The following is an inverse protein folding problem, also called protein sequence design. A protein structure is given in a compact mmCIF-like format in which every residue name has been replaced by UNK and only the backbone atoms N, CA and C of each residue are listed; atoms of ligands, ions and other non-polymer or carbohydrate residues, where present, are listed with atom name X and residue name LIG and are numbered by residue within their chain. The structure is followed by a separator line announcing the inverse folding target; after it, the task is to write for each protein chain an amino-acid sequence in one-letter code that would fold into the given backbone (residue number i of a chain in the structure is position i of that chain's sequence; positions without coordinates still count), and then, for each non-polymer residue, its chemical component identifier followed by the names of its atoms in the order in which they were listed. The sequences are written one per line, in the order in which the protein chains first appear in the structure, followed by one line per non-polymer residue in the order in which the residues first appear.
data_IF_253695672821
#
_entry.id   IF_253695672821
#
_cell.length_a   1.000
_cell.length_b   1.000
_cell.length_c   1.000
_cell.angle_alpha   90.00
_cell.angle_beta   90.00
_cell.angle_gamma   90.00
#
_symmetry.space_group_name_H-M   'P 1'
#
loop_
_entity.id
_entity.type
_entity.pdbx_description
1 polymer ?
#
# COMPACT_ATOMS: atom_id res chain seq x y z
N UNK A 1 -58.22 -8.22 41.70
CA UNK A 1 -58.63 -7.83 40.56
C UNK A 1 -57.97 -6.47 40.10
N UNK A 2 -57.40 -6.38 38.96
CA UNK A 2 -57.62 -6.86 38.04
C UNK A 2 -55.88 -6.71 36.92
N UNK A 3 -55.63 -7.79 36.08
CA UNK A 3 -54.69 -7.97 35.30
C UNK A 3 -54.86 -7.05 33.88
N UNK A 4 -53.89 -6.29 33.27
CA UNK A 4 -54.05 -6.37 31.96
C UNK A 4 -53.78 -4.40 31.56
N UNK A 5 -52.66 -4.11 30.76
CA UNK A 5 -53.00 -3.17 29.93
C UNK A 5 -51.95 -2.19 29.99
N UNK A 6 -50.36 -2.28 29.64
CA UNK A 6 -50.04 -1.41 28.84
C UNK A 6 -48.53 -2.04 28.42
N UNK A 7 -48.39 -3.05 27.58
CA UNK A 7 -47.47 -3.06 26.62
C UNK A 7 -47.71 -2.37 25.36
N UNK A 8 -47.52 -1.30 24.90
CA UNK A 8 -47.01 -0.50 24.09
C UNK A 8 -45.98 0.31 23.79
N UNK A 9 -44.91 -0.16 23.16
CA UNK A 9 -43.90 1.00 22.00
C UNK A 9 -42.94 1.97 23.27
N UNK A 10 -42.15 1.21 22.90
CA UNK A 10 -40.91 1.92 22.20
C UNK A 10 -39.45 0.92 21.50
N UNK A 11 -40.46 -0.04 20.82
CA UNK A 11 -39.35 -0.45 19.59
C UNK A 11 -38.89 0.10 18.67
N UNK A 12 -37.92 1.21 18.26
CA UNK A 12 -37.90 2.02 17.76
C UNK A 12 -36.67 1.29 17.40
N UNK A 13 -36.76 0.33 15.90
CA UNK A 13 -36.06 0.27 15.29
C UNK A 13 -34.41 0.36 14.86
N UNK A 14 -33.63 0.09 15.26
CA UNK A 14 -32.27 0.52 15.01
C UNK A 14 -32.35 -0.37 13.11
N UNK A 15 -33.00 0.58 12.14
CA UNK A 15 -32.73 0.15 10.89
C UNK A 15 -31.66 0.41 10.45
N UNK A 16 -30.73 -0.50 10.56
CA UNK A 16 -29.41 -0.20 9.39
C UNK A 16 -30.47 -0.58 8.03
N UNK A 17 -30.31 0.78 7.91
CA UNK A 17 -30.09 1.29 6.38
C UNK A 17 -28.50 1.09 6.04
N UNK A 18 -28.09 -0.06 4.66
CA UNK A 18 -27.10 0.02 4.61
C UNK A 18 -26.79 1.41 4.00
N UNK A 19 -25.34 1.74 4.07
CA UNK A 19 -24.95 2.67 3.08
C UNK A 19 -24.78 2.25 1.98
N UNK A 20 -25.79 2.76 1.20
CA UNK A 20 -25.98 2.61 -0.08
C UNK A 20 -24.56 2.89 -1.18
N UNK A 21 -23.20 1.98 -0.85
CA UNK A 21 -21.95 2.49 -1.86
C UNK A 21 -20.79 1.56 -1.01
N UNK A 22 -21.42 0.77 0.07
CA UNK A 22 -20.58 -0.65 0.39
C UNK A 22 -20.06 -1.70 -0.27
N UNK A 23 -18.63 -1.53 -0.49
CA UNK A 23 -18.43 -2.28 -1.06
C UNK A 23 -18.33 -3.45 -0.19
N UNK A 24 -19.05 -5.01 -0.70
CA UNK A 24 -18.99 -6.17 0.24
C UNK A 24 -18.15 -6.32 0.92
N UNK A 25 -18.50 -7.16 2.33
CA UNK A 25 -17.75 -7.02 3.12
C UNK A 25 -15.87 -7.43 2.93
N UNK A 26 -15.14 -6.82 3.14
CA UNK A 26 -13.61 -7.48 2.89
C UNK A 26 -13.13 -8.50 3.44
N UNK A 27 -12.68 -9.78 2.48
CA UNK A 27 -12.82 -11.00 3.04
C UNK A 27 -11.19 -11.45 3.63
N UNK A 28 -10.57 -9.75 3.91
CA UNK A 28 -9.60 -9.96 4.63
C UNK A 28 -9.69 -10.26 6.35
N UNK A 29 -8.91 -11.34 6.53
CA UNK A 29 -8.67 -11.86 8.09
C UNK A 29 -7.47 -11.26 8.73
N UNK A 30 -7.84 -11.89 9.97
CA UNK A 30 -7.02 -11.37 10.99
C UNK A 30 -5.27 -11.53 10.71
N UNK A 31 -4.99 -12.77 10.17
CA UNK A 31 -3.65 -12.63 9.55
C UNK A 31 -3.14 -12.03 8.22
N UNK A 32 -4.08 -11.40 7.68
CA UNK A 32 -3.37 -10.28 6.53
C UNK A 32 -2.76 -9.19 7.56
N UNK A 33 -3.97 -8.61 8.50
CA UNK A 33 -3.50 -7.61 9.02
C UNK A 33 -2.54 -7.70 9.99
N UNK A 34 -2.07 -9.10 10.40
CA UNK A 34 -0.83 -9.08 11.34
C UNK A 34 0.61 -9.43 10.61
N UNK A 35 0.05 -9.97 9.07
CA UNK A 35 1.46 -9.97 8.12
C UNK A 35 1.82 -8.50 7.94
N UNK A 36 0.54 -7.46 7.41
CA UNK A 36 0.73 -6.61 7.15
C UNK A 36 1.44 -5.47 8.60
N UNK A 37 0.84 -5.75 9.72
CA UNK A 37 1.60 -5.00 10.80
C UNK A 37 3.26 -5.70 11.06
N UNK A 38 3.52 -6.59 10.82
CA UNK A 38 4.56 -7.13 11.03
C UNK A 38 5.72 -6.57 9.38
N UNK A 39 5.14 -6.60 8.56
CA UNK A 39 5.99 -5.50 7.54
C UNK A 39 6.07 -4.43 8.01
N UNK A 40 5.20 -3.33 8.40
CA UNK A 40 5.21 -2.02 8.95
C UNK A 40 6.52 -2.05 9.79
N UNK A 41 6.42 -3.04 11.11
CA UNK A 41 7.21 -3.18 11.87
C UNK A 41 8.76 -3.11 11.06
N UNK A 42 9.17 -4.05 10.75
CA UNK A 42 10.45 -4.30 10.24
C UNK A 42 11.16 -3.38 9.25
N UNK A 43 10.13 -2.69 8.22
CA UNK A 43 9.95 -1.46 7.75
C UNK A 43 10.59 -0.30 8.55
N UNK A 44 10.05 -0.07 9.83
CA UNK A 44 10.13 0.84 11.04
C UNK A 44 11.43 0.97 10.67
N UNK A 45 12.12 -0.60 11.64
CA UNK A 45 13.46 -0.62 12.50
C UNK A 45 14.64 -0.56 10.97
N UNK A 46 13.90 -0.54 9.46
CA UNK A 46 14.75 -0.62 8.31
C UNK A 46 15.19 0.84 7.73
N UNK A 47 14.32 1.87 8.89
CA UNK A 47 14.41 3.24 8.68
C UNK A 47 13.43 4.00 7.11
N UNK A 48 12.49 3.06 6.89
CA UNK A 48 11.29 3.23 6.45
C UNK A 48 10.71 5.09 6.28
N UNK A 49 10.27 5.59 7.20
CA UNK A 49 9.86 6.85 7.56
C UNK A 49 10.67 7.51 7.09
N UNK A 50 12.33 7.69 7.36
CA UNK A 50 13.07 8.34 6.71
C UNK A 50 13.81 8.33 5.53
N UNK A 51 13.26 7.32 4.52
CA UNK A 51 12.71 7.29 3.23
C UNK A 51 11.85 7.61 2.30
N UNK A 52 10.73 7.11 3.03
CA UNK A 52 9.34 7.60 2.77
C UNK A 52 9.32 9.46 2.84
N UNK A 53 10.25 10.22 4.01
CA UNK A 53 10.42 11.52 3.98
C UNK A 53 10.92 12.04 1.99
N UNK A 54 12.34 11.12 2.36
CA UNK A 54 13.22 11.40 1.53
C UNK A 54 12.19 11.45 -0.46
N UNK A 55 11.71 9.97 -0.38
CA UNK A 55 10.56 9.76 -1.36
C UNK A 55 9.84 11.23 -1.98
N UNK A 56 9.05 11.87 -0.98
CA UNK A 56 8.25 13.19 -1.09
C UNK A 56 9.26 13.96 -1.13
N UNK A 57 10.68 14.07 -0.39
CA UNK A 57 10.94 15.32 -0.57
C UNK A 57 11.75 16.41 -1.73
N UNK A 58 12.12 17.57 -1.95
CA UNK A 58 12.67 17.55 -2.89
C UNK A 58 14.28 17.30 -3.18
N UNK A 59 15.25 16.74 -2.51
CA UNK A 59 15.94 15.98 -2.52
C UNK A 59 16.09 14.60 -3.53
N UNK A 60 14.93 13.98 -3.43
CA UNK A 60 14.25 12.67 -4.90
C UNK A 60 13.72 13.57 -5.92
N UNK A 61 14.40 13.06 -7.02
CA UNK A 61 13.70 13.36 -8.25
C UNK A 61 12.92 11.74 -8.93
N UNK A 62 12.32 12.15 -9.68
CA UNK A 62 11.21 11.04 -9.90
C UNK A 62 12.22 10.39 -11.05
N UNK A 63 12.49 11.74 -12.14
CA UNK A 63 13.44 11.47 -13.36
C UNK A 63 14.96 10.56 -12.83
N UNK A 64 15.42 9.35 -12.94
CA UNK A 64 16.60 8.57 -12.70
C UNK A 64 17.99 9.24 -13.11
N UNK A 65 17.74 9.82 -14.47
CA UNK A 65 18.98 10.30 -14.68
C UNK A 65 19.60 11.95 -13.69
N UNK A 66 18.01 12.84 -13.78
CA UNK A 66 18.40 13.99 -12.71
C UNK A 66 19.05 13.47 -11.66
N UNK A 67 18.09 12.00 -11.42
CA UNK A 67 18.60 11.62 -9.56
C UNK A 67 19.60 10.72 -9.61
N UNK A 68 20.90 10.81 -10.43
CA UNK A 68 21.97 9.99 -10.92
C UNK A 68 22.82 10.57 -10.85
N UNK A 69 23.06 12.05 -11.47
CA UNK A 69 23.47 12.99 -11.19
C UNK A 69 23.93 13.17 -10.27
N UNK A 70 22.65 13.46 -8.87
CA UNK A 70 22.88 14.28 -7.37
C UNK A 70 23.21 13.35 -6.71
N UNK A 71 23.57 11.88 -6.82
CA UNK A 71 22.89 10.84 -5.71
C UNK A 71 23.65 9.38 -6.31
N UNK A 72 25.06 9.08 -6.42
CA UNK A 72 25.57 8.13 -7.09
C UNK A 72 25.10 7.06 -6.31
N UNK A 73 25.58 5.51 -7.12
CA UNK A 73 25.19 4.13 -6.03
C UNK A 73 25.73 4.03 -5.16
N UNK A 74 25.66 3.81 -3.72
CA UNK A 74 26.11 3.29 -2.58
C UNK A 74 26.07 4.64 -1.61
N UNK A 75 25.59 5.86 -2.33
CA UNK A 75 25.08 6.82 -1.05
C UNK A 75 23.75 6.80 -0.25
N UNK A 76 23.94 7.48 0.42
CA UNK A 76 23.00 7.11 1.64
C UNK A 76 21.09 7.77 0.81
N UNK A 77 21.02 8.60 0.13
CA UNK A 77 19.96 8.57 -0.54
C UNK A 77 19.66 7.59 -1.71
N UNK A 78 20.58 6.95 -2.54
CA UNK A 78 20.36 5.75 -3.45
C UNK A 78 20.42 4.78 -2.36
N UNK A 79 20.30 4.64 -1.34
CA UNK A 79 20.38 3.63 -0.29
C UNK A 79 18.46 3.76 0.13
N UNK A 80 17.78 4.54 0.58
CA UNK A 80 16.64 4.61 0.73
C UNK A 80 15.36 4.79 -0.88
N UNK A 81 16.22 5.11 -1.77
CA UNK A 81 15.61 4.49 -2.70
C UNK A 81 15.65 2.96 -3.38
N UNK A 82 16.30 2.04 -2.94
CA UNK A 82 16.53 0.65 -2.95
C UNK A 82 16.45 0.45 -2.01
N UNK A 83 15.82 1.16 -0.83
CA UNK A 83 14.95 0.67 0.92
C UNK A 83 13.40 0.63 0.10
N UNK A 84 12.87 1.52 -0.92
CA UNK A 84 11.73 1.81 -0.83
C UNK A 84 11.20 0.88 -1.73
N UNK A 85 12.44 0.51 -2.93
CA UNK A 85 11.69 -0.19 -4.01
C UNK A 85 11.75 -2.11 -3.73
N UNK A 86 12.65 -2.49 -2.52
CA UNK A 86 12.68 -3.57 -2.24
C UNK A 86 11.83 -3.68 -1.37
N UNK A 87 11.02 -2.73 -0.37
CA UNK A 87 9.92 -2.76 0.70
C UNK A 87 8.46 -3.12 -0.16
N UNK A 88 8.38 -1.99 -0.96
CA UNK A 88 7.32 -2.20 -2.32
C UNK A 88 7.43 -3.61 -2.80
N UNK A 89 8.53 -4.45 -3.31
CA UNK A 89 8.84 -5.84 -4.06
C UNK A 89 8.22 -6.87 -3.18
N UNK A 90 8.33 -5.98 -1.90
CA UNK A 90 7.62 -7.34 -0.78
C UNK A 90 6.60 -7.58 -0.73
N UNK A 91 5.69 -6.44 -0.52
CA UNK A 91 4.26 -6.36 -0.49
C UNK A 91 3.92 -6.86 -1.66
N UNK A 92 4.34 -6.11 -2.79
CA UNK A 92 3.89 -7.41 -3.90
C UNK A 92 4.26 -8.23 -4.22
N UNK A 93 5.11 -9.28 -3.59
CA UNK A 93 5.48 -10.50 -3.66
C UNK A 93 4.43 -11.33 -2.64
N UNK A 94 4.32 -10.67 -1.47
CA UNK A 94 3.01 -11.11 -0.57
C UNK A 94 1.55 -11.14 -0.98
N UNK A 95 1.45 -10.02 -1.92
CA UNK A 95 -0.15 -9.92 -2.52
C UNK A 95 0.18 -10.86 -3.97
N UNK A 96 1.22 -11.12 -4.51
CA UNK A 96 1.13 -12.15 -5.68
C UNK A 96 0.65 -13.34 -5.34
N UNK A 97 0.96 -13.83 -4.25
CA UNK A 97 0.69 -15.01 -3.50
C UNK A 97 -0.44 -15.38 -2.58
N UNK A 98 -1.25 -14.66 -2.88
CA UNK A 98 -2.57 -14.15 -2.28
C UNK A 98 -2.22 -14.57 -0.59
N UNK A 99 -0.93 -13.68 -0.11
CA UNK A 99 -0.99 -13.87 1.69
C UNK A 99 -1.55 -12.77 2.16
N UNK A 100 -1.77 -11.46 1.90
CA UNK A 100 -2.45 -10.40 1.65
C UNK A 100 -3.94 -10.22 1.30
N UNK A 101 -4.68 -9.96 1.83
CA UNK A 101 -6.09 -9.49 1.06
C UNK A 101 -5.64 -8.38 0.48
N UNK A 102 -6.20 -8.35 -0.71
CA UNK A 102 -5.53 -7.02 -2.09
C UNK A 102 -6.71 -5.76 -0.87
N UNK A 103 -7.78 -5.67 -1.17
CA UNK A 103 -8.13 -4.47 -0.76
C UNK A 103 -8.15 -3.87 0.05
N UNK A 104 -7.59 -5.15 1.52
CA UNK A 104 -6.77 -4.76 2.65
C UNK A 104 -5.51 -3.56 2.77
N UNK A 105 -4.62 -4.27 1.37
CA UNK A 105 -3.53 -3.88 1.20
C UNK A 105 -3.37 -2.19 0.41
N UNK A 106 -4.60 -2.02 0.16
CA UNK A 106 -4.54 -0.91 -1.17
C UNK A 106 -5.68 0.12 -0.46
N UNK A 107 -6.43 -0.13 0.75
CA UNK A 107 -6.80 0.45 1.60
C UNK A 107 -5.96 1.44 2.58
N UNK A 108 -4.58 0.64 2.81
CA UNK A 108 -4.00 0.87 3.60
C UNK A 108 -2.05 1.52 3.33
N UNK A 109 -2.00 1.04 1.78
CA UNK A 109 -0.74 1.97 1.29
C UNK A 109 -0.66 2.22 -0.25
N UNK A 110 -0.09 3.95 -0.34
CA UNK A 110 -0.45 4.41 -1.82
C UNK A 110 0.38 4.03 -2.68
N UNK A 111 0.32 2.79 -2.95
CA UNK A 111 1.31 1.98 -4.26
C UNK A 111 0.90 2.65 -5.52
N UNK A 112 0.55 3.15 -5.81
CA UNK A 112 0.37 3.41 -7.16
C UNK A 112 0.91 5.22 -7.12
N UNK A 113 1.19 5.73 -6.35
CA UNK A 113 1.75 7.41 -5.83
C UNK A 113 3.14 7.04 -6.22
N UNK A 114 3.52 6.19 -5.08
CA UNK A 114 4.60 5.46 -5.13
C UNK A 114 5.75 5.04 -5.95
N UNK A 115 4.40 4.05 -7.19
CA UNK A 115 5.34 3.49 -8.21
C UNK A 115 5.80 4.74 -9.08
N UNK A 116 4.78 5.64 -9.24
CA UNK A 116 5.09 6.26 -10.25
C UNK A 116 6.25 7.58 -10.02
N UNK A 117 6.40 7.81 -8.80
CA UNK A 117 7.91 8.19 -8.65
C UNK A 117 9.49 7.38 -8.74
N UNK A 118 8.86 6.22 -8.18
CA UNK A 118 10.30 5.38 -7.98
C UNK A 118 10.24 4.24 -9.28
N UNK A 119 9.61 4.31 -10.74
CA UNK A 119 9.16 3.84 -11.86
C UNK A 119 11.35 3.71 -12.71
N UNK A 120 11.27 4.58 -13.15
CA UNK A 120 12.33 5.08 -13.50
C UNK A 120 13.48 4.91 -12.51
N UNK A 121 13.34 4.88 -11.73
CA UNK A 121 15.12 4.29 -11.03
C UNK A 121 14.82 2.56 -10.59
N UNK A 122 13.46 2.19 -10.89
CA UNK A 122 12.96 0.42 -10.66
C UNK A 122 13.97 -0.01 -12.51
N UNK A 123 13.38 0.37 -13.02
CA UNK A 123 13.92 0.10 -14.41
C UNK A 123 15.02 0.70 -14.58
N UNK A 124 15.71 1.71 -14.32
CA UNK A 124 17.32 1.60 -14.26
C UNK A 124 17.75 0.50 -13.72
N UNK A 125 17.61 0.52 -12.68
CA UNK A 125 18.08 -0.94 -12.14
C UNK A 125 18.04 -2.20 -12.79
N UNK A 126 16.65 -2.62 -13.60
CA UNK A 126 16.71 -3.62 -14.13
C UNK A 126 17.43 -3.52 -15.37
N UNK A 127 17.93 -2.36 -15.93
CA UNK A 127 18.94 -2.46 -17.00
C UNK A 127 19.77 -2.63 -16.63
N UNK A 128 20.60 -1.91 -15.46
CA UNK A 128 21.83 -1.91 -15.19
C UNK A 128 22.22 -3.74 -14.74
N UNK A 129 21.29 -4.00 -13.94
CA UNK A 129 21.79 -5.35 -14.03
C UNK A 129 21.24 -6.38 -14.73
N UNK A 130 20.64 -6.15 -15.76
CA UNK A 130 20.51 -7.40 -16.86
C UNK A 130 19.38 -8.30 -16.44
N UNK A 131 19.11 -7.99 -15.63
CA UNK A 131 17.80 -8.85 -14.91
C UNK A 131 16.18 -8.42 -15.01
N UNK A 132 15.31 -8.46 -15.59
CA UNK A 132 13.85 -8.39 -15.96
C UNK A 132 13.17 -8.65 -14.70
N UNK A 133 13.81 -9.69 -13.91
CA UNK A 133 12.99 -9.62 -12.45
C UNK A 133 13.35 -8.49 -11.43
N UNK A 134 13.90 -7.63 -11.75
CA UNK A 134 14.00 -6.37 -10.82
C UNK A 134 12.64 -5.77 -10.99
N UNK A 135 11.82 -5.67 -9.73
CA UNK A 135 10.67 -4.52 -9.53
C UNK A 135 9.89 -5.47 -9.99
N UNK A 136 9.53 -6.48 -10.70
CA UNK A 136 8.59 -7.09 -11.27
C UNK A 136 7.33 -7.19 -10.96
N UNK A 137 7.26 -7.31 -9.17
CA UNK A 137 6.04 -7.19 -8.51
C UNK A 137 5.73 -6.42 -8.24
N UNK A 138 6.30 -5.51 -7.52
CA UNK A 138 6.34 -4.11 -7.85
C UNK A 138 5.48 -3.36 -8.54
N UNK A 139 5.61 -3.34 -10.06
CA UNK A 139 5.18 -3.23 -11.25
C UNK A 139 3.68 -3.62 -11.36
N UNK A 140 3.56 -5.10 -11.27
CA UNK A 140 2.54 -5.57 -11.23
C UNK A 140 1.22 -4.99 -10.35
N UNK A 141 1.90 -4.63 -8.90
CA UNK A 141 1.20 -4.11 -8.19
C UNK A 141 0.79 -2.88 -8.33
N UNK A 142 1.46 -2.17 -8.54
CA UNK A 142 1.01 -1.04 -9.13
C UNK A 142 -0.18 -0.93 -10.26
N UNK A 143 0.03 -1.78 -11.21
CA UNK A 143 -0.85 -1.63 -11.93
C UNK A 143 -1.89 -2.41 -11.84
N UNK A 144 -2.06 -3.08 -10.63
CA UNK A 144 -3.39 -3.39 -9.80
C UNK A 144 -4.17 -2.29 -9.17
N UNK A 145 -3.18 -1.75 -8.11
CA UNK A 145 -3.63 -0.47 -7.50
C UNK A 145 -4.09 0.80 -8.53
N UNK A 146 -3.49 0.64 -9.58
CA UNK A 146 -4.18 1.52 -10.52
C UNK A 146 -5.47 1.77 -11.13
N UNK A 147 -5.80 0.12 -10.91
CA UNK A 147 -7.15 -0.09 -11.69
C UNK A 147 -8.51 -0.15 -10.57
N UNK A 148 -8.37 0.30 -8.91
CA UNK A 148 -9.15 0.41 -8.21
C UNK A 148 -9.53 1.64 -8.87
N UNK A 149 -10.94 2.05 -8.59
CA UNK A 149 -11.05 3.25 -9.21
C UNK A 149 -11.18 4.25 -7.18
N UNK A 150 -10.57 5.37 -7.34
CA UNK A 150 -10.83 6.36 -6.38
C UNK A 150 -12.64 6.30 -5.72
N UNK A 151 -12.74 5.75 -4.60
CA UNK A 151 -14.14 6.40 -4.12
C UNK A 151 -14.66 7.62 -4.28
N UNK A 152 -15.05 8.32 -4.91
CA UNK A 152 -15.21 9.87 -5.32
C UNK A 152 -15.99 9.70 -4.19
N UNK A 153 -15.12 10.64 -2.88
CA UNK A 153 -15.95 11.07 -1.81
C UNK A 153 -17.17 12.56 -1.90
#
# INVERSE_FOLDING_TARGET
MGAGGLLRQMAVVLSSTPCEGGRGMSQAKHDDAMLLMKVAEVSALRGMPSAANFLWGDEFDPNYEEFSKRHRVGSEAYGKAVLLATHYETLATFWKHGLIDEELLFDLVIISEVWDRLKEFVYAGRERLNNPRIGENFEALAEAASRVPVAAG
#
